data_IF_994355468366
#
_entry.id   IF_994355468366
#
_cell.length_a   1.000
_cell.length_b   1.000
_cell.length_c   1.000
_cell.angle_alpha   90.00
_cell.angle_beta   90.00
_cell.angle_gamma   90.00
#
_symmetry.space_group_name_H-M   'P 1'
#
loop_
_entity.id
_entity.type
_entity.pdbx_description
1 polymer ?
#
# COMPACT_ATOMS: atom_id res chain seq x y z
N UNK A 1 -10.72 -10.10 14.14
CA UNK A 1 -10.36 -9.45 13.11
C UNK A 1 -9.30 -8.34 12.53
N UNK A 2 -8.55 -8.49 13.79
CA UNK A 2 -6.84 -7.86 13.87
C UNK A 2 -5.99 -8.44 13.23
N UNK A 3 -5.79 -9.60 12.73
CA UNK A 3 -4.67 -10.50 12.45
C UNK A 3 -4.32 -9.73 10.94
N UNK A 4 -5.13 -9.64 10.08
CA UNK A 4 -4.49 -9.44 9.24
C UNK A 4 -4.28 -8.09 8.58
N UNK A 5 -4.38 -6.88 9.25
CA UNK A 5 -3.51 -5.65 9.55
C UNK A 5 -2.31 -5.65 9.51
N UNK A 6 -1.81 -6.83 10.59
CA UNK A 6 -0.38 -7.07 10.13
C UNK A 6 0.53 -7.97 9.22
N UNK A 7 -0.72 -8.54 8.12
CA UNK A 7 0.11 -9.83 7.22
C UNK A 7 1.19 -8.73 6.52
N UNK A 8 0.27 -7.57 5.38
CA UNK A 8 1.24 -6.86 4.93
C UNK A 8 1.92 -6.07 5.45
N UNK A 9 1.96 -4.99 6.41
CA UNK A 9 3.06 -4.83 7.07
C UNK A 9 4.35 -5.83 7.44
N UNK A 10 4.23 -6.89 7.67
CA UNK A 10 5.53 -8.01 8.18
C UNK A 10 6.13 -8.66 6.80
N UNK A 11 4.87 -8.60 5.23
CA UNK A 11 5.55 -8.71 3.91
C UNK A 11 6.50 -7.76 3.40
N UNK A 12 6.20 -6.41 4.03
CA UNK A 12 7.37 -5.08 3.63
C UNK A 12 8.41 -5.49 4.43
N UNK A 13 8.27 -5.62 5.64
CA UNK A 13 9.74 -5.82 6.84
C UNK A 13 10.47 -6.79 6.23
N UNK A 14 9.70 -8.41 5.65
CA UNK A 14 10.64 -9.15 5.25
C UNK A 14 11.32 -8.71 3.61
N UNK A 15 10.29 -8.17 3.19
CA UNK A 15 10.73 -7.53 2.03
C UNK A 15 12.37 -6.53 1.67
N UNK A 16 12.23 -5.81 3.13
CA UNK A 16 13.88 -4.91 3.26
C UNK A 16 14.72 -6.22 3.56
N UNK A 17 14.71 -7.39 4.23
CA UNK A 17 15.37 -8.12 4.24
C UNK A 17 15.72 -9.21 3.10
N UNK A 18 14.59 -9.49 1.77
CA UNK A 18 14.75 -10.34 0.82
C UNK A 18 15.55 -9.44 -0.34
N UNK A 19 14.70 -8.48 -0.47
CA UNK A 19 14.99 -7.57 -1.77
C UNK A 19 15.15 -6.13 -1.13
N UNK A 20 16.29 -4.98 -0.58
CA UNK A 20 16.68 -3.38 0.10
C UNK A 20 16.46 -2.78 -1.09
N UNK A 21 16.49 -3.36 -2.75
CA UNK A 21 16.52 -2.00 -3.68
C UNK A 21 14.94 -1.98 -3.73
N UNK A 22 14.61 -2.92 -3.65
CA UNK A 22 12.53 -3.02 -4.06
C UNK A 22 12.25 -2.53 -2.63
N UNK A 23 12.30 -2.85 -1.80
CA UNK A 23 11.73 -1.84 0.02
C UNK A 23 12.27 -0.24 -0.68
N UNK A 24 13.62 -0.32 -1.10
CA UNK A 24 14.01 1.54 -1.33
C UNK A 24 12.64 2.24 -2.13
N UNK A 25 12.03 1.71 -3.16
CA UNK A 25 11.38 1.85 -4.06
C UNK A 25 9.71 2.28 -3.30
N UNK A 26 9.35 1.10 -2.64
CA UNK A 26 8.34 1.01 -1.78
C UNK A 26 8.12 2.31 -0.67
N UNK A 27 9.45 2.39 0.03
CA UNK A 27 10.01 3.59 0.91
C UNK A 27 9.61 4.88 0.36
N UNK A 28 9.57 5.31 -0.91
CA UNK A 28 8.91 6.32 -1.87
C UNK A 28 8.07 6.95 -1.70
N UNK A 29 7.24 5.94 -1.24
CA UNK A 29 5.42 6.46 -1.54
C UNK A 29 4.99 6.81 -0.43
N UNK A 30 4.10 7.86 -0.95
CA UNK A 30 3.60 8.53 0.42
C UNK A 30 2.90 7.77 1.51
N UNK A 31 3.10 8.10 2.92
CA UNK A 31 2.10 7.37 3.83
C UNK A 31 0.93 8.50 3.72
N UNK A 32 1.20 9.59 4.23
CA UNK A 32 0.92 10.31 4.99
C UNK A 32 0.06 10.43 6.60
N UNK A 33 1.76 10.00 6.97
CA UNK A 33 1.57 9.40 8.55
C UNK A 33 1.29 10.69 9.51
N UNK A 34 1.54 11.99 8.97
CA UNK A 34 1.81 13.11 9.79
C UNK A 34 0.49 13.50 9.93
N UNK A 35 -0.34 13.27 8.99
CA UNK A 35 -1.72 14.09 9.27
C UNK A 35 -2.35 12.54 9.66
N UNK A 36 -2.07 11.64 9.39
CA UNK A 36 -3.07 10.36 9.62
C UNK A 36 -3.17 10.19 11.46
N UNK A 37 -2.04 10.89 12.21
CA UNK A 37 -1.72 10.59 13.83
C UNK A 37 -3.40 11.01 14.40
N UNK A 38 -4.26 12.03 14.16
CA UNK A 38 -5.26 12.37 14.98
C UNK A 38 -6.67 11.74 14.20
N UNK A 39 -6.33 10.51 13.28
CA UNK A 39 -7.82 9.37 12.70
C UNK A 39 -7.69 8.41 13.69
N UNK A 40 -8.81 8.05 14.19
CA UNK A 40 -9.25 6.66 15.03
C UNK A 40 -8.87 5.29 14.21
N UNK A 41 -8.47 5.43 12.89
CA UNK A 41 -8.37 4.21 12.15
C UNK A 41 -6.72 4.21 12.45
N UNK A 42 -5.42 5.44 12.71
CA UNK A 42 -4.31 5.49 12.96
C UNK A 42 -3.95 4.66 14.29
N UNK A 43 -5.20 4.77 15.08
CA UNK A 43 -5.27 5.04 16.63
C UNK A 43 -5.54 2.95 16.82
N UNK A 44 -6.21 2.72 16.05
CA UNK A 44 -6.73 1.45 15.97
C UNK A 44 -5.19 0.61 15.41
N UNK A 45 -4.67 0.85 14.31
CA UNK A 45 -3.58 0.06 13.74
C UNK A 45 -2.68 0.27 14.29
N UNK A 46 -2.39 1.47 15.30
CA UNK A 46 -1.26 1.37 16.37
C UNK A 46 -1.22 0.41 17.63
N UNK A 47 -2.75 0.22 17.90
CA UNK A 47 -2.36 -0.62 19.01
C UNK A 47 -2.23 -2.09 18.61
N UNK A 48 -3.03 -2.39 17.73
CA UNK A 48 -3.00 -3.82 17.30
C UNK A 48 -1.58 -4.30 16.14
N UNK A 49 -1.43 -3.16 15.59
CA UNK A 49 -0.26 -3.59 14.67
C UNK A 49 1.23 -3.88 15.68
N UNK A 50 1.51 -2.40 16.52
CA UNK A 50 2.65 -2.13 17.49
C UNK A 50 3.53 -3.61 18.58
N UNK A 51 2.48 -3.76 19.39
CA UNK A 51 2.25 -4.70 20.51
C UNK A 51 2.40 -6.08 19.17
N UNK A 52 1.92 -6.33 18.04
CA UNK A 52 1.91 -7.58 17.65
C UNK A 52 3.60 -7.94 16.88
N UNK A 53 4.01 -6.90 16.12
CA UNK A 53 4.94 -6.80 15.37
C UNK A 53 6.20 -6.59 16.73
N UNK A 54 5.90 -5.92 17.46
CA UNK A 54 7.57 -5.71 18.05
C UNK A 54 8.04 -6.99 19.01
N UNK A 55 6.58 -7.02 19.88
CA UNK A 55 6.47 -7.28 21.18
C UNK A 55 6.41 -9.42 20.64
N UNK A 56 5.12 -9.71 20.25
CA UNK A 56 4.82 -11.10 20.21
C UNK A 56 5.39 -11.64 18.78
N UNK A 57 5.65 -11.12 17.68
CA UNK A 57 6.99 -11.30 16.86
C UNK A 57 8.62 -11.20 16.97
N UNK A 58 8.72 -10.64 18.42
CA UNK A 58 9.99 -9.75 18.78
C UNK A 58 10.58 -9.24 17.70
N UNK A 59 10.08 -8.50 16.63
CA UNK A 59 10.79 -7.70 15.94
C UNK A 59 11.48 -6.08 16.38
N UNK A 60 10.85 -5.89 17.97
CA UNK A 60 11.18 -4.59 18.34
C UNK A 60 12.62 -4.19 18.32
N UNK A 61 13.88 -4.58 17.25
CA UNK A 61 14.89 -4.33 17.76
C UNK A 61 15.30 -4.52 15.64
N UNK A 62 14.26 -4.69 15.16
CA UNK A 62 14.50 -4.47 14.15
C UNK A 62 13.90 -3.36 12.97
N UNK A 63 12.63 -3.30 13.72
CA UNK A 63 11.74 -2.10 13.25
C UNK A 63 11.01 -1.25 14.32
N UNK A 64 11.33 -0.39 14.04
CA UNK A 64 10.74 0.93 15.03
C UNK A 64 9.25 1.42 14.96
N UNK A 65 8.74 1.69 16.08
CA UNK A 65 7.31 1.80 15.96
C UNK A 65 7.05 3.18 14.59
N UNK A 66 7.69 4.18 14.58
CA UNK A 66 8.03 5.26 13.48
C UNK A 66 7.52 4.05 12.08
N UNK A 67 8.18 3.48 11.82
CA UNK A 67 8.73 3.01 10.60
C UNK A 67 7.33 1.74 9.85
N UNK A 68 6.82 1.53 11.66
CA UNK A 68 5.57 0.79 11.33
C UNK A 68 4.58 0.87 10.80
N UNK A 69 4.21 2.09 11.20
CA UNK A 69 2.57 3.42 11.31
C UNK A 69 3.27 3.74 9.66
N UNK A 70 4.84 4.56 9.20
CA UNK A 70 4.87 4.15 7.69
C UNK A 70 4.25 3.25 6.68
N UNK A 71 4.71 2.47 7.00
CA UNK A 71 4.64 1.25 6.11
C UNK A 71 2.98 1.45 6.35
N UNK A 72 2.17 1.23 7.26
CA UNK A 72 0.83 0.86 6.98
C UNK A 72 0.32 2.34 6.76
N UNK A 73 0.79 3.30 6.08
CA UNK A 73 0.67 4.17 5.60
C UNK A 73 0.67 4.38 4.46
N UNK A 74 1.72 3.76 4.12
CA UNK A 74 2.34 3.64 2.73
C UNK A 74 0.76 2.54 1.63
N UNK A 75 0.44 1.51 2.76
CA UNK A 75 -0.68 0.46 2.37
C UNK A 75 -1.83 1.13 2.20
N UNK A 76 -1.94 1.95 3.12
CA UNK A 76 -3.52 2.35 3.36
C UNK A 76 -3.68 3.51 2.30
N UNK A 77 -2.88 4.22 2.07
CA UNK A 77 -2.79 5.38 0.78
C UNK A 77 -3.06 4.30 -0.66
N UNK A 78 -1.76 3.42 -0.85
CA UNK A 78 -1.09 3.52 -2.58
C UNK A 78 -2.02 1.92 -3.13
N UNK A 79 -2.56 1.24 -1.85
CA UNK A 79 -3.28 -0.27 -2.38
C UNK A 79 -4.23 -0.04 -3.07
N UNK A 80 -4.45 -0.95 -4.35
CA UNK A 80 -5.50 -1.13 -4.79
C UNK A 80 -6.01 -2.25 -4.63
N UNK A 81 -7.63 -2.16 -4.47
CA UNK A 81 -8.66 -3.73 -4.51
C UNK A 81 -8.59 -3.77 -5.31
N UNK A 82 -8.95 -5.33 -5.66
CA UNK A 82 -8.63 -6.55 -6.77
C UNK A 82 -9.95 -7.22 -6.11
N UNK A 83 -11.03 -7.54 -7.13
CA UNK A 83 -11.77 -8.34 -6.85
C UNK A 83 -11.75 -9.19 -8.04
N UNK A 84 -12.04 -10.58 -7.40
CA UNK A 84 -11.62 -11.86 -8.55
C UNK A 84 -13.02 -12.49 -8.35
N UNK A 85 -14.26 -12.05 -9.07
CA UNK A 85 -15.56 -12.43 -8.90
C UNK A 85 -15.76 -14.10 -9.03
N UNK A 86 -14.64 -14.96 -9.41
CA UNK A 86 -15.05 -16.46 -10.16
C UNK A 86 -14.66 -16.91 -8.89
N UNK A 87 -13.48 -16.44 -7.84
CA UNK A 87 -13.24 -16.94 -6.64
C UNK A 87 -14.06 -16.43 -5.47
N UNK A 88 -14.87 -15.25 -5.56
CA UNK A 88 -15.46 -14.62 -4.40
C UNK A 88 -14.80 -13.65 -3.86
N UNK A 89 -13.41 -13.44 -3.98
CA UNK A 89 -12.17 -12.48 -3.12
C UNK A 89 -11.80 -11.79 -3.43
N UNK A 90 -11.46 -11.03 -2.21
CA UNK A 90 -10.71 -9.25 -2.69
C UNK A 90 -9.14 -9.65 -2.15
N UNK A 91 -8.61 -8.60 -2.82
CA UNK A 91 -7.61 -8.78 -2.66
C UNK A 91 -7.03 -7.31 -2.85
N UNK A 92 -5.60 -7.09 -1.55
CA UNK A 92 -5.22 -6.01 -1.75
C UNK A 92 -3.75 -6.06 -2.88
N UNK A 93 -3.14 -5.22 -3.47
CA UNK A 93 -2.19 -5.25 -4.07
C UNK A 93 -1.56 -3.63 -4.38
N UNK A 94 -0.09 -3.33 -4.22
CA UNK A 94 0.29 -2.11 -4.62
C UNK A 94 0.86 -2.39 -5.99
N UNK A 95 0.59 -1.31 -6.80
CA UNK A 95 1.15 -1.13 -8.06
C UNK A 95 1.89 -0.10 -8.03
N UNK A 96 3.52 -0.03 -7.91
CA UNK A 96 3.82 1.48 -7.63
C UNK A 96 3.89 2.63 -8.86
N UNK A 97 4.03 2.17 -9.93
CA UNK A 97 3.87 2.78 -11.13
C UNK A 97 2.04 3.25 -11.34
N UNK A 98 0.80 2.55 -10.65
CA UNK A 98 -0.10 3.25 -10.45
C UNK A 98 -0.61 4.12 -9.52
N UNK A 99 0.24 3.69 -8.58
CA UNK A 99 -0.10 4.35 -7.35
C UNK A 99 0.37 6.12 -7.50
N UNK A 100 1.92 6.22 -8.64
CA UNK A 100 2.38 7.50 -8.62
C UNK A 100 0.86 8.41 -9.73
N UNK A 101 0.14 7.78 -10.11
CA UNK A 101 -1.10 8.34 -10.39
C UNK A 101 -1.84 9.14 -9.76
N UNK A 102 -1.73 10.73 -9.79
CA UNK A 102 -2.46 11.73 -8.90
C UNK A 102 -4.18 11.53 -9.18
N UNK A 103 -5.45 11.67 -8.49
CA UNK A 103 -6.27 11.56 -8.55
C UNK A 103 -7.22 12.99 -9.40
N UNK A 104 -7.81 12.59 -10.21
CA UNK A 104 -8.04 13.72 -11.11
C UNK A 104 -9.87 13.38 -10.84
N UNK A 105 -10.53 13.64 -10.90
CA UNK A 105 -12.07 13.99 -10.38
C UNK A 105 -12.33 13.83 -12.01
N UNK A 106 -11.79 13.86 -13.34
CA UNK A 106 -11.94 13.66 -14.75
C UNK A 106 -10.54 13.01 -15.14
N UNK A 107 -10.73 11.61 -14.97
CA UNK A 107 -9.79 11.11 -15.26
C UNK A 107 -9.14 10.79 -17.07
N UNK A 108 -8.06 11.13 -17.36
CA UNK A 108 -8.09 10.76 -18.56
C UNK A 108 -7.72 9.29 -19.05
N UNK A 109 -7.46 8.55 -17.80
CA UNK A 109 -6.87 7.20 -18.00
C UNK A 109 -8.29 6.59 -17.39
N UNK A 110 -8.36 4.73 -17.73
CA UNK A 110 -9.04 3.79 -16.81
C UNK A 110 -7.92 2.56 -16.93
N UNK A 111 -8.22 1.79 -15.15
CA UNK A 111 -7.44 0.71 -15.23
C UNK A 111 -8.13 -0.20 -14.99
N UNK A 112 -7.78 -1.46 -15.63
CA UNK A 112 -8.18 -2.46 -14.63
C UNK A 112 -6.74 -4.07 -14.56
N UNK A 113 -7.64 -4.65 -14.05
CA UNK A 113 -6.48 -5.86 -14.03
C UNK A 113 -6.75 -7.18 -14.55
N UNK A 114 -5.93 -7.44 -15.47
CA UNK A 114 -5.44 -8.46 -16.26
C UNK A 114 -6.23 -9.98 -15.19
N UNK A 115 -6.30 -11.08 -16.04
CA UNK A 115 -6.42 -12.60 -15.64
C UNK A 115 -5.06 -13.10 -14.61
N UNK A 116 -3.89 -11.71 -15.17
CA UNK A 116 -2.38 -12.45 -14.31
C UNK A 116 -1.87 -11.05 -13.71
N UNK A 117 -3.12 -10.63 -13.37
CA UNK A 117 -3.43 -9.80 -12.23
C UNK A 117 -2.26 -8.20 -12.12
N UNK A 118 -1.93 -8.27 -13.80
CA UNK A 118 -1.21 -6.79 -14.02
C UNK A 118 -2.12 -6.02 -14.38
N UNK A 119 -1.54 -4.65 -13.80
CA UNK A 119 -2.82 -3.34 -13.49
C UNK A 119 -2.32 -2.90 -14.74
N UNK A 120 -3.24 -3.05 -15.89
CA UNK A 120 -3.69 -2.74 -17.21
C UNK A 120 -4.18 -1.11 -17.10
N UNK A 121 -3.64 -0.14 -17.73
CA UNK A 121 -3.96 1.48 -18.34
C UNK A 121 -3.69 1.34 -19.27
N UNK A 122 -4.73 1.83 -19.92
CA UNK A 122 -5.59 2.74 -21.20
C UNK A 122 -5.73 4.22 -20.87
N UNK A 123 -5.65 4.58 -21.71
CA UNK A 123 -6.40 5.60 -21.87
C UNK A 123 -7.80 6.26 -22.47
N UNK A 124 -8.59 6.91 -21.72
CA UNK A 124 -9.71 6.90 -21.96
C UNK A 124 -9.97 7.76 -22.94
N UNK A 125 -9.64 8.92 -23.28
CA UNK A 125 -9.49 10.14 -24.20
C UNK A 125 -8.19 10.53 -25.17
N UNK A 126 -8.13 11.09 -25.92
CA UNK A 126 -6.93 11.59 -26.52
C UNK A 126 -6.13 12.33 -25.48
N UNK A 127 -4.67 11.68 -25.22
CA UNK A 127 -3.71 12.87 -24.41
C UNK A 127 -2.64 13.27 -25.00
N UNK A 128 -2.54 14.95 -25.22
CA UNK A 128 -1.54 15.13 -25.68
C UNK A 128 -0.06 14.91 -25.11
N UNK A 129 0.76 14.61 -25.63
CA UNK A 129 2.57 14.78 -24.96
C UNK A 129 2.80 16.12 -24.07
N UNK A 130 3.18 15.96 -22.48
CA UNK A 130 2.71 16.96 -21.76
C UNK A 130 2.06 16.73 -20.71
N UNK A 131 0.84 15.98 -21.32
CA UNK A 131 -0.12 16.21 -19.93
C UNK A 131 -0.04 15.24 -19.30
N UNK A 132 -0.62 15.79 -18.03
CA UNK A 132 -0.80 15.02 -16.50
C UNK A 132 -1.51 13.84 -16.90
N UNK A 133 -1.20 12.70 -16.12
CA UNK A 133 -2.19 11.24 -16.01
C UNK A 133 -1.84 10.78 -14.91
#
# INVERSE_FOLDING_TARGET
HSAYCAIVPLRAILLKRKDPARWAQLATLESHVETRQTTPLYAAVRSNLVPFVREVLNLRNEVSVGQLMEIAGIFDTNSYEIRIPERGIKIRALYELGAMMAHCCQPNTKHYFDDELNLVMIAAVDIPKGEMI
#
